data_IF_250621206420
#
_entry.id   IF_250621206420
#
_cell.length_a   1.000
_cell.length_b   1.000
_cell.length_c   1.000
_cell.angle_alpha   90.00
_cell.angle_beta   90.00
_cell.angle_gamma   90.00
#
_symmetry.space_group_name_H-M   'P 1'
#
loop_
_entity.id
_entity.type
_entity.pdbx_description
1 polymer ?
#
# COMPACT_ATOMS: atom_id res chain seq x y z
N UNK A 1 -2.27 7.09 18.86
CA UNK A 1 -1.32 6.14 19.12
C UNK A 1 -0.42 6.00 17.92
N UNK A 2 0.48 5.74 18.89
CA UNK A 2 1.94 6.24 17.76
C UNK A 2 2.88 5.42 17.24
N UNK A 3 3.80 5.85 16.13
CA UNK A 3 4.45 5.21 15.38
C UNK A 3 5.43 4.29 16.16
N UNK A 4 6.02 4.55 17.16
CA UNK A 4 6.83 4.15 18.49
C UNK A 4 6.52 2.87 18.47
N UNK A 5 5.05 2.13 18.85
CA UNK A 5 4.57 1.22 19.27
C UNK A 5 4.30 0.43 17.93
N UNK A 6 3.92 0.99 16.66
CA UNK A 6 4.35 0.13 15.37
C UNK A 6 5.30 -0.67 15.08
N UNK A 7 6.64 0.48 15.09
CA UNK A 7 8.28 0.00 15.33
C UNK A 7 8.48 -1.41 16.21
N UNK A 8 7.81 -1.42 17.58
CA UNK A 8 7.83 -2.34 18.49
C UNK A 8 7.51 -3.03 18.43
N UNK A 9 5.73 -3.34 17.69
CA UNK A 9 5.00 -4.55 17.90
C UNK A 9 5.18 -5.39 16.39
N UNK A 10 5.10 -4.59 15.62
CA UNK A 10 5.23 -4.81 13.73
C UNK A 10 6.58 -4.96 13.29
N UNK A 11 7.38 -3.71 13.16
CA UNK A 11 8.97 -3.86 12.24
C UNK A 11 9.82 -4.49 12.91
N UNK A 12 9.48 -5.04 14.63
CA UNK A 12 10.84 -5.70 15.54
C UNK A 12 10.81 -7.34 15.18
N UNK A 13 9.61 -6.90 14.83
CA UNK A 13 9.55 -9.03 14.22
C UNK A 13 9.88 -8.81 12.30
N UNK A 14 10.37 -8.28 12.08
CA UNK A 14 10.80 -8.48 10.45
C UNK A 14 9.64 -8.23 9.25
N UNK A 15 10.32 -7.92 8.19
CA UNK A 15 9.39 -8.18 6.79
C UNK A 15 8.60 -8.95 6.61
N UNK A 16 8.04 -10.01 7.64
CA UNK A 16 7.05 -11.12 7.28
C UNK A 16 5.38 -10.41 8.11
N UNK A 17 6.29 -9.45 9.16
CA UNK A 17 5.52 -8.80 9.98
C UNK A 17 4.38 -7.75 9.46
N UNK A 18 4.89 -7.25 8.38
CA UNK A 18 4.47 -6.25 7.89
C UNK A 18 3.88 -6.74 6.39
N UNK A 19 3.98 -8.01 5.51
CA UNK A 19 2.78 -8.44 5.27
C UNK A 19 1.36 -7.97 5.54
N UNK A 20 0.39 -7.83 4.29
CA UNK A 20 -1.33 -7.05 4.92
C UNK A 20 -1.79 -8.08 5.76
N UNK A 21 -2.03 -9.62 5.35
CA UNK A 21 -2.24 -10.68 5.66
C UNK A 21 -2.02 -11.24 6.86
N UNK A 22 -0.75 -10.66 7.77
CA UNK A 22 -0.36 -11.07 8.81
C UNK A 22 -0.36 -9.67 10.02
N UNK A 23 -1.18 -8.22 9.40
CA UNK A 23 -1.22 -7.29 10.20
C UNK A 23 -2.18 -7.69 11.23
N UNK A 24 -2.43 -7.43 12.40
CA UNK A 24 -3.36 -7.06 13.18
C UNK A 24 -4.15 -6.06 12.74
N UNK A 25 -5.67 -6.35 12.71
CA UNK A 25 -6.22 -5.19 12.58
C UNK A 25 -6.39 -3.98 12.59
N UNK A 26 -5.96 -3.61 13.75
CA UNK A 26 -5.93 -2.30 14.03
C UNK A 26 -5.11 -1.75 13.46
N UNK A 27 -3.64 -2.06 12.52
CA UNK A 27 -2.55 -1.67 12.09
C UNK A 27 -2.91 -1.78 10.17
N UNK A 28 -3.65 -2.85 9.87
CA UNK A 28 -4.24 -2.79 8.64
C UNK A 28 -5.13 -1.75 8.42
N UNK A 29 -5.91 -1.47 9.24
CA UNK A 29 -6.78 -0.21 9.35
C UNK A 29 -5.88 1.29 9.08
N UNK A 30 -4.73 1.67 10.18
CA UNK A 30 -3.94 2.76 9.67
C UNK A 30 -3.40 2.69 8.65
N UNK A 31 -2.46 1.50 7.94
CA UNK A 31 -2.26 1.19 6.91
C UNK A 31 -3.32 1.52 5.75
N UNK A 32 -4.27 1.12 5.92
CA UNK A 32 -5.50 1.21 4.74
C UNK A 32 -5.71 2.45 4.50
N UNK A 33 -5.76 3.56 5.71
CA UNK A 33 -5.87 4.90 5.68
C UNK A 33 -5.60 5.58 4.75
N UNK A 34 -3.41 5.27 5.08
CA UNK A 34 -2.56 6.17 4.47
C UNK A 34 -2.33 5.43 2.92
N UNK A 35 -2.12 4.18 2.76
CA UNK A 35 -2.56 3.54 1.52
C UNK A 35 -3.06 3.84 0.62
N UNK A 36 -4.42 4.42 0.96
CA UNK A 36 -5.37 5.33 -0.20
C UNK A 36 -5.48 6.61 -0.46
N UNK A 37 -4.64 7.36 0.56
CA UNK A 37 -4.26 8.85 1.05
C UNK A 37 -3.50 8.84 -0.70
N UNK A 38 -2.75 8.01 -0.31
CA UNK A 38 -1.12 7.67 -1.04
C UNK A 38 -1.67 7.76 -2.40
N UNK A 39 -2.83 6.35 -2.83
CA UNK A 39 -2.80 6.22 -4.27
C UNK A 39 -4.14 7.56 -4.30
N UNK A 40 -4.59 8.28 -3.47
CA UNK A 40 -5.44 9.41 -4.20
C UNK A 40 -5.11 10.43 -5.00
N UNK A 41 -3.47 10.93 -3.78
CA UNK A 41 -2.33 11.91 -4.70
C UNK A 41 -1.96 11.40 -5.81
N UNK A 42 -0.98 9.93 -6.01
CA UNK A 42 -0.80 9.43 -7.34
C UNK A 42 -1.92 9.67 -8.28
N UNK A 43 -2.79 9.55 -8.32
CA UNK A 43 -4.08 9.45 -9.35
C UNK A 43 -4.27 10.41 -9.72
N UNK A 44 -4.81 12.18 -8.74
CA UNK A 44 -5.19 13.16 -9.09
C UNK A 44 -3.86 14.03 -9.55
N UNK A 45 -2.95 13.39 -9.58
CA UNK A 45 -2.01 14.70 -10.05
C UNK A 45 -2.10 16.06 -9.00
N UNK A 46 -2.47 16.19 -8.08
CA UNK A 46 -2.64 17.00 -7.34
C UNK A 46 -1.03 17.81 -6.59
N UNK A 47 -0.54 18.70 -7.32
CA UNK A 47 0.60 19.45 -6.63
C UNK A 47 -0.24 20.18 -5.54
N UNK A 48 -0.72 19.13 -4.42
CA UNK A 48 -0.64 19.93 -3.05
C UNK A 48 0.49 20.03 -2.19
N UNK A 49 0.17 21.31 -1.47
CA UNK A 49 1.40 21.86 -0.69
C UNK A 49 1.53 21.03 0.81
N UNK A 50 0.51 19.78 0.58
CA UNK A 50 0.42 19.28 1.98
C UNK A 50 1.55 18.11 1.65
N UNK A 51 2.09 17.97 2.70
CA UNK A 51 3.35 17.07 2.48
C UNK A 51 2.89 15.22 2.40
N UNK A 52 3.03 14.56 1.36
CA UNK A 52 2.20 13.38 1.60
C UNK A 52 2.76 12.44 2.61
N UNK A 53 3.55 12.73 3.65
CA UNK A 53 3.74 12.03 4.37
C UNK A 53 4.10 12.75 5.54
N UNK A 54 3.23 13.54 5.69
CA UNK A 54 3.39 14.57 7.19
C UNK A 54 2.82 13.98 8.60
N UNK A 55 2.18 12.86 8.51
CA UNK A 55 1.29 12.44 9.55
C UNK A 55 1.45 10.78 10.10
N UNK A 56 1.25 10.04 10.79
CA UNK A 56 1.92 9.35 12.04
C UNK A 56 1.78 7.67 10.79
N UNK A 57 0.43 7.37 10.34
CA UNK A 57 0.22 6.80 9.39
C UNK A 57 1.29 6.57 8.34
N UNK A 58 1.49 7.66 7.71
CA UNK A 58 2.28 7.84 6.27
C UNK A 58 3.73 7.42 7.29
N UNK A 59 4.24 7.48 8.08
CA UNK A 59 5.48 7.32 8.41
C UNK A 59 5.21 5.66 8.63
N UNK A 60 4.12 5.17 8.95
CA UNK A 60 4.25 3.20 9.49
C UNK A 60 4.03 2.75 8.01
N UNK A 61 3.52 3.31 6.85
CA UNK A 61 3.20 3.02 5.78
C UNK A 61 5.16 2.94 4.67
N UNK A 62 5.79 4.17 4.83
CA UNK A 62 7.24 4.22 4.71
C UNK A 62 8.16 2.87 5.17
N UNK A 63 7.90 3.27 6.88
CA UNK A 63 8.36 2.12 7.78
C UNK A 63 8.39 0.55 6.77
N UNK A 64 7.28 0.20 6.83
CA UNK A 64 6.73 -1.71 6.20
C UNK A 64 7.58 -1.31 5.17
N UNK A 65 7.50 -0.37 4.06
CA UNK A 65 8.10 -0.99 2.14
C UNK A 65 9.61 -0.52 2.77
N UNK A 66 9.92 0.22 3.83
CA UNK A 66 11.67 0.68 4.06
C UNK A 66 11.89 -1.35 4.26
N UNK A 67 10.90 -1.90 5.00
CA UNK A 67 11.71 -2.85 5.69
C UNK A 67 11.42 -4.28 4.73
N UNK A 68 10.60 -4.20 3.80
CA UNK A 68 10.33 -5.33 2.75
C UNK A 68 11.31 -5.02 1.87
N UNK A 69 11.86 -3.85 1.26
CA UNK A 69 12.57 -3.17 0.67
C UNK A 69 13.90 -4.01 0.59
N UNK A 70 14.23 -3.59 2.06
CA UNK A 70 15.26 -3.96 2.76
C UNK A 70 15.62 -5.57 2.63
N UNK A 71 14.47 -6.19 3.01
CA UNK A 71 14.46 -8.25 3.46
C UNK A 71 14.58 -8.48 1.81
N UNK A 72 14.49 -7.85 0.50
CA UNK A 72 14.28 -8.22 -0.55
C UNK A 72 15.51 -8.23 -1.44
N UNK A 73 16.44 -6.87 -0.66
CA UNK A 73 17.70 -6.41 -1.08
C UNK A 73 18.60 -7.53 -0.57
N UNK A 74 18.81 -8.43 0.07
CA UNK A 74 19.75 -9.38 0.83
C UNK A 74 20.52 -8.79 1.90
N UNK A 75 19.66 -7.33 2.10
CA UNK A 75 20.81 -6.30 2.92
C UNK A 75 21.81 -6.22 4.03
N UNK A 76 23.23 -6.46 3.32
CA UNK A 76 24.55 -6.77 4.42
C UNK A 76 24.62 -5.47 4.68
N UNK A 77 24.64 -5.18 5.78
CA UNK A 77 25.02 -4.05 6.61
C UNK A 77 26.49 -2.96 5.92
N UNK A 78 27.29 -3.37 5.17
CA UNK A 78 28.61 -3.11 4.58
C UNK A 78 28.53 -2.83 3.16
N UNK A 79 27.91 -3.03 2.63
CA UNK A 79 27.39 -2.04 1.05
C UNK A 79 27.10 -0.70 1.31
N UNK A 80 27.77 -0.23 0.94
CA UNK A 80 27.83 1.41 0.53
C UNK A 80 26.50 2.16 0.51
N UNK A 81 25.71 3.08 0.71
CA UNK A 81 24.34 3.52 0.48
C UNK A 81 24.20 3.65 -0.61
N UNK A 82 23.81 2.59 -1.45
CA UNK A 82 23.01 2.25 -2.88
C UNK A 82 21.83 3.19 -2.48
N UNK A 83 21.89 4.81 -3.44
CA UNK A 83 21.24 6.14 -3.33
C UNK A 83 19.59 4.99 -3.96
N UNK A 84 18.66 5.04 -2.93
CA UNK A 84 16.94 4.71 -3.10
C UNK A 84 16.78 5.09 -4.40
N UNK A 85 16.64 4.47 -5.15
CA UNK A 85 15.88 4.79 -6.76
C UNK A 85 14.61 5.37 -5.91
N UNK A 86 13.97 6.60 -5.98
CA UNK A 86 13.08 6.94 -5.65
C UNK A 86 11.88 6.81 -6.73
N UNK A 87 12.38 6.74 -7.85
CA UNK A 87 10.86 5.85 -8.70
C UNK A 87 10.60 4.20 -8.47
N UNK A 88 11.63 3.35 -8.38
CA UNK A 88 11.53 2.20 -7.77
C UNK A 88 10.84 2.43 -6.34
N UNK A 89 11.45 3.65 -5.05
CA UNK A 89 10.57 3.35 -3.92
C UNK A 89 9.00 3.42 -4.04
N UNK A 90 8.85 4.83 -4.92
CA UNK A 90 7.36 5.04 -5.39
C UNK A 90 6.33 3.88 -5.81
N UNK A 91 6.99 3.07 -6.92
CA UNK A 91 6.82 1.94 -7.49
C UNK A 91 6.20 0.99 -5.87
N UNK A 92 7.14 0.45 -5.13
CA UNK A 92 7.11 -0.33 -3.94
C UNK A 92 5.89 0.28 -2.72
N UNK A 93 6.08 1.76 -3.09
CA UNK A 93 4.59 1.96 -2.17
C UNK A 93 3.43 1.83 -3.19
N UNK A 94 3.70 2.10 -3.96
CA UNK A 94 2.23 1.78 -4.50
C UNK A 94 1.58 0.14 -4.38
N UNK A 95 2.67 -0.85 -4.71
CA UNK A 95 2.42 -1.72 -5.17
C UNK A 95 1.79 -2.58 -3.34
N UNK A 96 2.63 -2.38 -2.53
CA UNK A 96 2.14 -2.56 -1.00
C UNK A 96 0.54 -1.79 -0.58
N UNK A 97 0.26 -0.45 -1.00
CA UNK A 97 -0.74 -0.21 -0.70
C UNK A 97 -1.79 -0.67 -1.05
N UNK A 98 -2.25 -1.06 -2.95
CA UNK A 98 -2.40 -1.80 -3.24
C UNK A 98 -3.17 -3.40 -2.32
N UNK A 99 -1.72 -3.76 -2.21
CA UNK A 99 -2.01 -5.34 -1.43
C UNK A 99 -2.50 -4.75 0.31
N UNK A 100 -2.34 -3.84 0.61
CA UNK A 100 -3.35 -3.22 2.04
C UNK A 100 -4.68 -2.86 1.29
N UNK A 101 -5.01 -2.51 0.12
CA UNK A 101 -6.21 -2.34 0.09
C UNK A 101 -7.05 -3.56 -0.40
N UNK A 102 -6.34 -4.57 -0.61
CA UNK A 102 -6.68 -5.81 -1.55
C UNK A 102 -7.34 -6.55 -0.12
N UNK A 103 -5.79 -6.77 0.60
CA UNK A 103 -6.27 -7.53 2.12
C UNK A 103 -7.63 -6.88 2.74
N UNK A 104 -7.83 -5.65 2.72
CA UNK A 104 -8.94 -4.86 3.17
C UNK A 104 -10.24 -5.41 2.90
N UNK A 105 -10.06 -5.69 1.67
CA UNK A 105 -11.35 -6.02 0.92
C UNK A 105 -11.70 -7.33 1.34
N UNK A 106 -10.57 -8.41 1.12
CA UNK A 106 -10.62 -9.43 1.47
C UNK A 106 -10.99 -10.31 2.90
N UNK A 107 -10.84 -9.06 3.56
CA UNK A 107 -11.32 -9.27 5.24
C UNK A 107 -13.05 -8.80 5.14
N UNK A 108 -13.62 -8.35 4.22
CA UNK A 108 -14.87 -7.49 4.33
C UNK A 108 -15.44 -7.99 3.02
N UNK A 109 -15.04 -8.77 2.25
CA UNK A 109 -16.01 -9.37 1.50
C UNK A 109 -15.75 -10.74 0.65
N UNK A 110 -16.47 -11.35 -0.24
CA UNK A 110 -16.27 -12.64 -0.61
C UNK A 110 -14.86 -13.19 -1.72
N UNK A 111 -15.01 -12.05 -1.62
CA UNK A 111 -13.42 -12.12 -2.66
C UNK A 111 -12.24 -12.66 -1.91
N UNK A 112 -11.75 -13.84 -2.92
CA UNK A 112 -10.15 -14.41 -2.54
C UNK A 112 -9.12 -14.19 -3.35
N UNK A 113 -7.94 -13.43 -2.66
CA UNK A 113 -7.07 -13.31 -3.70
C UNK A 113 -5.74 -14.00 -3.51
N UNK A 114 -5.06 -14.38 -4.54
CA UNK A 114 -3.64 -14.54 -3.56
C UNK A 114 -2.89 -13.94 -2.27
N UNK A 115 -2.06 -14.66 -2.05
CA UNK A 115 -1.92 -13.74 -1.06
C UNK A 115 -0.01 -13.40 -1.11
N UNK A 116 0.49 -11.93 -0.70
CA UNK A 116 1.43 -12.30 -1.16
C UNK A 116 2.77 -12.75 -0.02
N UNK A 117 3.84 -12.79 -0.55
CA UNK A 117 4.97 -13.45 0.66
C UNK A 117 5.78 -12.10 0.17
N UNK A 118 7.10 -11.83 1.19
CA UNK A 118 8.13 -10.88 1.08
C UNK A 118 8.43 -11.15 -0.38
N UNK A 119 8.76 -11.92 -1.09
CA UNK A 119 9.27 -11.63 -2.16
C UNK A 119 8.54 -11.50 -3.38
N UNK A 120 7.14 -11.54 -3.51
CA UNK A 120 6.32 -10.88 -4.10
C UNK A 120 5.53 -9.57 -4.12
N UNK A 121 5.19 -9.88 -2.71
CA UNK A 121 4.26 -8.39 -2.14
C UNK A 121 4.72 -7.17 -3.29
N UNK A 122 5.58 -6.58 -4.11
CA UNK A 122 6.01 -5.63 -4.84
C UNK A 122 6.05 -5.94 -6.05
N UNK A 123 5.43 -7.52 -6.93
CA UNK A 123 5.18 -7.78 -8.44
C UNK A 123 3.84 -7.16 -8.40
N UNK A 124 4.04 -6.97 -9.87
CA UNK A 124 2.84 -5.86 -10.44
C UNK A 124 2.04 -7.09 -11.21
N UNK A 125 2.77 -8.35 -11.58
CA UNK A 125 2.09 -9.15 -12.60
C UNK A 125 0.76 -9.57 -11.44
N UNK A 126 1.13 -10.06 -10.53
CA UNK A 126 0.22 -10.46 -9.20
C UNK A 126 -0.90 -9.68 -8.89
N UNK A 127 -0.59 -8.30 -8.53
CA UNK A 127 -1.76 -7.24 -8.64
C UNK A 127 -2.44 -7.32 -10.02
N UNK A 128 -1.48 -7.10 -10.83
CA UNK A 128 -2.29 -7.17 -12.50
C UNK A 128 -3.40 -8.58 -12.45
N UNK A 129 -2.82 -9.75 -12.33
CA UNK A 129 -3.62 -11.00 -12.17
C UNK A 129 -5.05 -10.92 -11.32
N UNK A 130 -5.17 -10.12 -9.98
CA UNK A 130 -6.07 -10.18 -9.19
C UNK A 130 -7.04 -9.30 -10.16
N UNK A 131 -6.90 -7.83 -10.97
CA UNK A 131 -7.78 -7.21 -11.54
C UNK A 131 -8.44 -7.99 -12.60
N UNK A 132 -7.55 -8.93 -13.15
CA UNK A 132 -8.36 -9.72 -14.07
C UNK A 132 -9.03 -10.99 -13.82
N UNK A 133 -9.07 -11.71 -12.87
CA UNK A 133 -9.71 -12.51 -12.47
C UNK A 133 -11.14 -11.46 -11.25
N UNK A 134 -11.02 -10.70 -10.84
CA UNK A 134 -11.86 -9.90 -10.73
C UNK A 134 -12.13 -8.37 -11.68
N UNK A 135 -12.55 -7.94 -12.74
CA UNK A 135 -12.64 -7.03 -13.36
C UNK A 135 -13.67 -6.09 -11.99
N UNK A 136 -14.92 -6.24 -11.35
CA UNK A 136 -15.35 -5.75 -10.29
C UNK A 136 -14.16 -5.06 -9.78
N UNK A 137 -12.98 -5.54 -8.96
CA UNK A 137 -12.07 -4.76 -8.35
C UNK A 137 -11.54 -3.72 -8.11
N UNK A 138 -11.14 -3.35 -9.91
CA UNK A 138 -11.22 -1.91 -10.14
C UNK A 138 -12.39 -0.72 -9.96
N UNK A 139 -13.42 -0.89 -10.00
CA UNK A 139 -14.90 0.02 -9.92
C UNK A 139 -14.47 0.52 -8.32
N UNK A 140 -14.31 -0.69 -7.36
CA UNK A 140 -14.25 -0.65 -6.28
C UNK A 140 -13.17 -0.10 -5.21
N UNK A 141 -11.89 -0.01 -6.27
CA UNK A 141 -10.74 0.47 -5.89
C UNK A 141 -10.71 2.00 -6.52
N UNK A 142 -11.61 1.92 -7.50
CA UNK A 142 -12.32 3.48 -7.59
C UNK A 142 -12.50 4.30 -6.67
N UNK A 143 -14.05 3.52 -6.23
CA UNK A 143 -15.15 4.28 -5.47
C UNK A 143 -14.18 4.35 -4.03
N UNK A 144 -13.14 3.88 -3.71
CA UNK A 144 -12.54 3.87 -2.53
C UNK A 144 -11.63 4.69 -2.34
N UNK A 145 -10.61 5.01 -3.40
CA UNK A 145 -9.53 5.58 -3.40
C UNK A 145 -10.19 7.37 -3.60
N UNK A 146 -10.85 7.38 -5.11
CA UNK A 146 -11.08 8.73 -5.56
C UNK A 146 -12.63 9.23 -4.40
N UNK A 147 -13.91 8.17 -4.35
CA UNK A 147 -14.79 8.63 -3.77
C UNK A 147 -15.81 8.52 -5.10
N UNK A 148 -15.12 8.32 -5.98
CA UNK A 148 -16.04 8.37 -7.34
C UNK A 148 -17.22 7.06 -7.63
N UNK A 149 -18.39 7.22 -7.69
CA UNK A 149 -19.42 5.84 -8.08
C UNK A 149 -19.79 6.14 -9.54
N UNK A 150 -19.65 4.98 -10.18
CA UNK A 150 -20.01 5.19 -11.31
C UNK A 150 -21.26 5.45 -12.50
N UNK A 151 -22.13 6.06 -11.44
CA UNK A 151 -22.86 7.11 -12.05
C UNK A 151 -22.57 8.70 -11.74
N UNK A 152 -21.77 8.93 -11.75
CA UNK A 152 -21.23 10.44 -11.45
C UNK A 152 -19.93 10.99 -12.44
N UNK A 153 -20.05 10.20 -13.30
CA UNK A 153 -18.92 10.53 -14.69
C UNK A 153 -19.49 10.99 -15.85
N UNK A 154 -21.04 11.32 -15.61
CA UNK A 154 -21.74 11.96 -16.85
C UNK A 154 -22.58 12.96 -16.32
N UNK A 155 -22.18 14.09 -15.83
CA UNK A 155 -23.24 15.94 -16.37
C UNK A 155 -22.24 16.96 -16.39
N UNK A 156 -20.89 16.99 -16.93
CA UNK A 156 -20.37 18.50 -17.12
C UNK A 156 -20.27 18.23 -18.51
N UNK A 157 -21.23 18.48 -19.40
CA UNK A 157 -20.63 18.81 -20.53
C UNK A 157 -22.59 19.92 -21.33
N UNK A 158 -22.87 20.93 -20.53
CA UNK A 158 -24.09 21.95 -21.20
C UNK A 158 -24.57 23.32 -20.44
#
# INVERSE_FOLDING_TARGET
MSINRFMDEVISRGAEAVLPHNLEEEWLERLFIAAKNFLAMAVLEEDSDEEPFGDENSMMLLSAVTELTQAQKDYTPDEEEDQVDEGLFFENLSCYSLSILFEAIRQQSEFTFELPDTGTIFDRDRLYAIEQETPVITEILNELVLGVKPDEASDEDA
#
